data_IF_164252702017
#
_entry.id   IF_164252702017
#
_cell.length_a   1.000
_cell.length_b   1.000
_cell.length_c   1.000
_cell.angle_alpha   90.00
_cell.angle_beta   90.00
_cell.angle_gamma   90.00
#
_symmetry.space_group_name_H-M   'P 1'
#
loop_
_entity.id
_entity.type
_entity.pdbx_description
1 polymer ?
#
# COMPACT_ATOMS: atom_id res chain seq x y z
N UNK A 1 -18.04 28.41 7.74
CA UNK A 1 -18.18 26.75 7.92
C UNK A 1 -18.55 26.30 6.38
N UNK A 2 -17.81 25.31 5.68
CA UNK A 2 -18.74 24.95 4.62
C UNK A 2 -20.32 24.53 4.74
N UNK A 3 -21.17 25.10 4.00
CA UNK A 3 -22.62 24.45 3.82
C UNK A 3 -22.73 22.79 4.00
N UNK A 4 -21.67 22.11 3.82
CA UNK A 4 -21.60 20.55 3.69
C UNK A 4 -20.82 19.94 5.09
N UNK A 5 -20.10 21.12 5.33
CA UNK A 5 -19.40 20.15 7.17
C UNK A 5 -19.75 20.36 8.04
N UNK A 6 -20.95 19.24 8.30
CA UNK A 6 -21.68 19.48 9.63
C UNK A 6 -20.79 19.17 10.71
N UNK A 7 -21.45 19.44 11.97
CA UNK A 7 -21.03 19.14 13.55
C UNK A 7 -20.70 17.70 13.60
N UNK A 8 -21.62 17.05 13.37
CA UNK A 8 -20.84 15.57 13.35
C UNK A 8 -20.12 15.46 12.40
N UNK A 9 -19.74 15.78 11.35
CA UNK A 9 -18.90 15.22 10.75
C UNK A 9 -17.39 15.50 11.49
N UNK A 10 -17.42 16.63 12.03
CA UNK A 10 -16.33 17.73 12.88
C UNK A 10 -16.22 15.99 13.81
N UNK A 11 -16.82 15.90 14.72
CA UNK A 11 -16.96 14.75 15.81
C UNK A 11 -16.39 13.55 15.60
N UNK A 12 -16.74 13.21 14.33
CA UNK A 12 -16.57 12.07 13.37
C UNK A 12 -14.73 11.81 13.16
N UNK A 13 -14.15 12.91 12.85
CA UNK A 13 -12.90 13.15 12.38
C UNK A 13 -12.12 13.28 13.36
N UNK A 14 -12.74 13.81 14.70
CA UNK A 14 -12.42 14.51 15.88
C UNK A 14 -11.56 12.78 16.76
N UNK A 15 -12.92 12.07 16.25
CA UNK A 15 -12.67 10.61 17.03
C UNK A 15 -11.22 9.74 16.00
N UNK A 16 -11.49 9.95 14.83
CA UNK A 16 -10.12 9.35 14.27
C UNK A 16 -9.22 9.79 14.64
N UNK A 17 -8.96 11.22 14.68
CA UNK A 17 -7.87 11.62 14.77
C UNK A 17 -7.34 11.19 16.15
N UNK A 18 -8.10 10.97 17.24
CA UNK A 18 -7.87 10.73 18.64
C UNK A 18 -7.17 9.13 18.69
N UNK A 19 -7.77 7.84 17.63
CA UNK A 19 -7.64 6.54 17.42
C UNK A 19 -6.27 6.70 17.07
N UNK A 20 -5.93 7.41 15.49
CA UNK A 20 -4.90 7.47 15.12
C UNK A 20 -3.65 7.99 15.96
N UNK A 21 -4.06 9.14 16.71
CA UNK A 21 -2.62 9.94 17.85
C UNK A 21 -2.31 8.56 18.81
N UNK A 22 -3.32 7.82 19.39
CA UNK A 22 -3.25 6.69 20.24
C UNK A 22 -2.33 5.58 19.83
N UNK A 23 -2.50 5.05 18.37
CA UNK A 23 -2.01 4.14 17.95
C UNK A 23 -0.46 4.37 17.22
N UNK A 24 0.08 5.67 17.66
CA UNK A 24 1.51 6.08 17.31
C UNK A 24 1.12 6.28 15.68
N UNK A 25 0.17 7.05 14.94
CA UNK A 25 -0.01 7.51 13.67
C UNK A 25 -0.65 5.92 12.98
N UNK A 26 -0.59 4.84 13.27
CA UNK A 26 -1.16 3.71 12.72
C UNK A 26 -2.39 3.06 12.97
N UNK A 27 -3.49 3.21 12.45
CA UNK A 27 -4.69 2.12 12.63
C UNK A 27 -4.15 0.86 12.86
N UNK A 28 -5.07 0.53 14.33
CA UNK A 28 -4.42 -1.13 14.14
C UNK A 28 -5.21 -1.91 13.12
N UNK A 29 -4.08 -2.16 12.43
CA UNK A 29 -4.68 -3.13 11.46
C UNK A 29 -4.28 -4.22 11.76
N UNK A 30 -5.51 -5.51 11.65
CA UNK A 30 -4.97 -6.76 11.53
C UNK A 30 -4.66 -7.76 9.89
N UNK A 31 -3.39 -7.74 9.53
CA UNK A 31 -2.95 -7.86 8.32
C UNK A 31 -3.39 -8.95 7.45
N UNK A 32 -3.30 -9.71 8.64
CA UNK A 32 -4.03 -11.39 7.88
C UNK A 32 -5.54 -11.36 7.45
N UNK A 33 -6.24 -10.80 8.22
CA UNK A 33 -7.94 -10.14 7.76
C UNK A 33 -7.69 -9.18 6.78
N UNK A 34 -7.05 -8.33 6.60
CA UNK A 34 -6.78 -7.45 5.70
C UNK A 34 -6.54 -8.07 4.52
N UNK A 35 -5.66 -8.61 4.02
CA UNK A 35 -4.68 -9.33 3.04
C UNK A 35 -5.88 -10.22 2.32
N UNK A 36 -6.91 -11.21 3.39
CA UNK A 36 -8.14 -11.73 2.83
C UNK A 36 -9.25 -10.92 2.46
N UNK A 37 -9.58 -9.71 3.27
CA UNK A 37 -10.65 -9.36 2.72
C UNK A 37 -10.14 -8.65 1.40
N UNK A 38 -8.92 -8.07 1.08
CA UNK A 38 -8.12 -7.53 0.02
C UNK A 38 -8.50 -8.33 -1.13
N UNK A 39 -8.20 -9.85 -0.89
CA UNK A 39 -8.31 -10.37 -2.39
C UNK A 39 -9.99 -10.65 -2.83
N UNK A 40 -10.88 -10.56 -1.61
CA UNK A 40 -12.39 -10.53 -1.93
C UNK A 40 -12.64 -9.08 -2.70
N UNK A 41 -12.15 -8.32 -2.23
CA UNK A 41 -12.32 -6.87 -2.61
C UNK A 41 -11.69 -6.82 -4.17
N UNK A 42 -10.63 -7.28 -4.54
CA UNK A 42 -9.88 -7.01 -6.02
C UNK A 42 -11.07 -8.13 -6.73
N UNK A 43 -11.53 -9.13 -6.46
CA UNK A 43 -12.31 -10.03 -7.27
C UNK A 43 -13.69 -9.23 -7.76
N UNK A 44 -14.37 -8.45 -7.09
CA UNK A 44 -15.28 -7.47 -7.42
C UNK A 44 -15.04 -6.26 -6.82
N UNK A 45 -14.82 -4.94 -7.51
CA UNK A 45 -14.11 -3.79 -6.79
C UNK A 45 -14.98 -2.60 -6.66
N UNK A 46 -16.32 -3.07 -7.15
CA UNK A 46 -17.21 -2.56 -6.63
C UNK A 46 -18.32 -3.46 -6.02
N UNK A 47 -18.27 -4.32 -5.97
CA UNK A 47 -19.11 -5.14 -5.30
C UNK A 47 -19.65 -4.74 -4.34
N UNK A 48 -21.71 -5.00 -4.27
CA UNK A 48 -22.17 -4.34 -2.84
C UNK A 48 -21.46 -4.98 -1.30
N UNK A 49 -21.14 -6.55 -1.60
CA UNK A 49 -20.51 -7.26 -0.66
C UNK A 49 -19.31 -6.83 -0.09
N UNK A 50 -18.45 -6.49 -0.60
CA UNK A 50 -16.88 -6.24 -0.86
C UNK A 50 -16.39 -5.47 1.11
N UNK A 51 -15.67 -6.31 1.66
CA UNK A 51 -15.54 -6.45 3.19
C UNK A 51 -14.86 -4.63 3.02
N UNK A 52 -14.61 -4.48 1.80
CA UNK A 52 -13.22 -3.18 2.18
C UNK A 52 -12.89 -2.47 0.74
N UNK A 53 -13.03 -1.58 0.76
CA UNK A 53 -12.47 -0.99 -0.83
C UNK A 53 -11.26 -1.54 -0.84
N UNK A 54 -10.92 -1.92 -2.65
CA UNK A 54 -10.04 -2.04 -2.97
C UNK A 54 -9.02 -1.55 -2.70
N UNK A 55 -7.60 -1.74 -1.82
CA UNK A 55 -6.16 -1.21 -2.18
C UNK A 55 -5.86 -2.09 -3.22
N UNK A 56 -5.70 -0.67 -4.50
CA UNK A 56 -5.10 -0.65 -5.97
C UNK A 56 -3.96 0.10 -5.86
N UNK A 57 -2.53 -0.39 -4.56
CA UNK A 57 -1.17 0.44 -4.30
C UNK A 57 -0.98 0.50 -5.95
N UNK A 58 -0.52 1.49 -6.23
CA UNK A 58 0.18 1.95 -7.49
C UNK A 58 1.42 2.40 -7.16
N UNK A 59 2.40 1.75 -6.76
CA UNK A 59 3.54 1.69 -6.02
C UNK A 59 4.39 1.43 -7.35
N UNK A 60 4.38 3.03 -8.30
CA UNK A 60 5.43 3.43 -9.04
C UNK A 60 7.17 3.16 -8.87
N UNK A 61 7.79 2.96 -9.69
CA UNK A 61 9.27 2.77 -9.30
C UNK A 61 10.09 4.14 -8.34
N UNK A 62 9.85 5.17 -8.70
CA UNK A 62 10.05 6.43 -7.92
C UNK A 62 9.85 6.18 -6.60
N UNK A 63 8.84 5.87 -6.06
CA UNK A 63 8.44 5.74 -4.43
C UNK A 63 9.09 4.38 -4.19
N UNK A 64 9.52 3.77 -4.49
CA UNK A 64 10.41 2.04 -4.24
C UNK A 64 11.65 2.69 -4.12
N UNK A 65 12.01 3.54 -4.96
CA UNK A 65 13.89 4.19 -4.87
C UNK A 65 13.53 5.27 -3.69
N UNK A 66 13.05 6.25 -3.62
CA UNK A 66 12.71 6.85 -2.52
C UNK A 66 13.02 6.38 -1.46
N UNK A 67 11.52 5.16 -1.13
CA UNK A 67 11.70 4.34 0.11
C UNK A 67 12.90 3.47 0.23
N UNK A 68 13.72 3.50 -0.24
CA UNK A 68 14.83 2.50 -0.41
C UNK A 68 16.39 3.75 0.08
N UNK A 69 16.33 5.26 -0.23
CA UNK A 69 17.37 6.48 -0.59
C UNK A 69 18.45 5.47 -1.67
N UNK A 70 17.63 5.13 -2.78
CA UNK A 70 18.12 4.56 -3.82
C UNK A 70 18.23 5.99 -5.21
N UNK A 71 19.30 6.51 -5.49
CA UNK A 71 18.88 7.30 -7.07
C UNK A 71 18.56 6.81 -7.91
N UNK A 72 17.16 7.58 -8.12
CA UNK A 72 16.41 6.61 -9.61
C UNK A 72 17.57 6.51 -11.01
N UNK A 73 17.39 5.62 -11.24
CA UNK A 73 18.64 5.04 -12.94
C UNK A 73 17.29 4.30 -14.00
N UNK A 74 16.65 5.53 -14.40
CA UNK A 74 15.21 4.77 -15.65
C UNK A 74 16.13 3.51 -16.53
N UNK A 75 17.41 4.06 -16.75
CA UNK A 75 18.37 2.83 -17.81
C UNK A 75 18.57 1.69 -17.18
N UNK A 76 19.15 1.78 -16.09
CA UNK A 76 18.73 -0.09 -15.11
C UNK A 76 17.86 -0.69 -14.85
N UNK A 77 16.53 0.73 -14.56
CA UNK A 77 15.34 -0.53 -14.13
C UNK A 77 15.05 -1.00 -15.51
N UNK A 78 14.75 -0.37 -16.67
CA UNK A 78 14.90 -0.96 -17.88
C UNK A 78 15.70 -1.96 -18.10
N UNK A 79 17.15 -1.81 -18.55
CA UNK A 79 17.57 -2.82 -19.02
C UNK A 79 18.32 -4.17 -18.20
N UNK A 80 18.69 -3.87 -16.88
CA UNK A 80 19.65 -4.53 -16.05
C UNK A 80 18.27 -5.20 -15.18
N UNK A 81 17.98 -6.21 -15.61
CA UNK A 81 17.08 -7.31 -14.75
C UNK A 81 17.86 -7.72 -13.39
N UNK A 82 19.34 -8.01 -13.11
CA UNK A 82 19.63 -8.48 -11.99
C UNK A 82 20.01 -7.16 -10.82
N UNK A 83 19.85 -5.85 -10.98
CA UNK A 83 19.90 -4.36 -10.17
C UNK A 83 18.45 -4.61 -10.46
N UNK A 84 17.37 -4.26 -10.69
CA UNK A 84 16.11 -4.96 -10.37
C UNK A 84 15.66 -5.68 -9.62
N UNK A 85 15.93 -6.84 -9.95
CA UNK A 85 15.41 -7.69 -8.75
C UNK A 85 16.24 -7.76 -7.14
N UNK A 86 17.34 -6.86 -7.39
CA UNK A 86 17.69 -6.83 -6.35
C UNK A 86 17.42 -5.17 -5.51
N UNK A 87 16.52 -5.18 -6.21
CA UNK A 87 16.07 -3.43 -5.67
C UNK A 87 14.73 -4.24 -5.02
N UNK A 88 13.86 -5.02 -5.88
CA UNK A 88 12.60 -5.51 -5.62
C UNK A 88 12.40 -6.17 -3.96
N UNK A 89 13.63 -7.08 -4.27
CA UNK A 89 13.70 -7.89 -3.34
C UNK A 89 14.01 -7.17 -1.97
N UNK A 90 14.65 -5.82 -1.76
CA UNK A 90 15.49 -5.17 -0.57
C UNK A 90 13.98 -4.25 -0.19
N UNK A 91 13.19 -3.91 -1.10
CA UNK A 91 11.88 -3.39 -1.02
C UNK A 91 10.78 -4.41 -0.07
N UNK A 92 10.75 -5.26 -0.85
CA UNK A 92 9.52 -6.32 -0.40
C UNK A 92 10.25 -7.08 0.98
N UNK A 93 11.51 -7.01 1.53
CA UNK A 93 11.78 -7.56 2.56
C UNK A 93 11.62 -6.00 3.76
N UNK A 94 11.50 -5.24 3.62
CA UNK A 94 11.06 -3.77 4.43
C UNK A 94 9.38 -3.87 4.40
N UNK A 95 8.62 -4.44 3.35
CA UNK A 95 7.41 -4.41 3.33
C UNK A 95 6.79 -5.33 4.15
N UNK A 96 7.29 -6.78 4.25
CA UNK A 96 7.14 -7.94 4.83
C UNK A 96 6.86 -7.27 6.15
N UNK A 97 8.09 -6.72 6.65
CA UNK A 97 8.07 -6.29 8.21
C UNK A 97 7.41 -5.67 8.59
N UNK A 98 6.25 -4.45 7.81
CA UNK A 98 5.30 -3.57 7.89
C UNK A 98 3.85 -3.71 7.86
N UNK A 99 4.04 -4.80 6.69
CA UNK A 99 2.55 -4.91 6.14
C UNK A 99 2.44 -6.40 5.87
N UNK A 100 3.60 -7.63 6.41
CA UNK A 100 3.14 -8.90 6.01
C UNK A 100 3.31 -9.23 4.90
N UNK A 101 3.46 -8.90 4.21
CA UNK A 101 3.57 -9.02 2.63
C UNK A 101 4.83 -8.67 1.74
N UNK A 102 4.96 -9.73 0.81
CA UNK A 102 5.84 -9.07 -0.45
C UNK A 102 4.87 -8.91 -1.40
N UNK A 103 4.85 -7.35 -1.67
CA UNK A 103 3.89 -6.19 -2.50
C UNK A 103 4.31 -6.62 -3.88
N UNK A 104 6.30 -6.53 -4.00
CA UNK A 104 6.22 -6.36 -5.52
C UNK A 104 6.37 -7.83 -6.19
N UNK A 105 6.51 -8.32 -7.42
CA UNK A 105 6.39 -9.40 -7.91
C UNK A 105 8.01 -9.84 -8.27
N UNK A 106 8.51 -10.81 -8.09
CA UNK A 106 9.61 -11.03 -7.78
C UNK A 106 10.25 -12.37 -8.57
N UNK A 107 8.98 -12.89 -9.41
CA UNK A 107 8.92 -13.66 -10.24
C UNK A 107 9.23 -12.61 -11.84
N UNK A 108 10.08 -13.25 -13.03
CA UNK A 108 10.02 -12.76 -14.31
C UNK A 108 9.28 -13.17 -14.77
N UNK A 109 8.16 -12.39 -14.71
CA UNK A 109 6.79 -12.80 -15.76
C UNK A 109 7.59 -12.64 -17.13
N UNK A 110 6.79 -13.54 -17.91
CA UNK A 110 8.10 -13.49 -19.53
C UNK A 110 6.81 -12.20 -19.93
N UNK A 111 7.38 -10.82 -20.66
CA UNK A 111 6.81 -10.26 -21.53
C UNK A 111 5.53 -11.08 -22.62
N UNK A 112 3.85 -10.96 -22.21
CA UNK A 112 3.28 -11.44 -23.10
C UNK A 112 3.51 -10.23 -24.43
#
# INVERSE_FOLDING_TARGET
MSVNITSEYIKKAEFFIKETKKNNGLSPVDLDVFWKDQEKAMADPFGKDIPQLPLGAILYWECVCDELGITEDKKRFNYDLPWRMDIIKKYNDKAECIVGKRILGEEILPKK
#
